data_IF_459209677195
#
_entry.id   IF_459209677195
#
_cell.length_a   1.000
_cell.length_b   1.000
_cell.length_c   1.000
_cell.angle_alpha   90.00
_cell.angle_beta   90.00
_cell.angle_gamma   90.00
#
_symmetry.space_group_name_H-M   'P 1'
#
loop_
_entity.id
_entity.type
_entity.pdbx_description
1 polymer ?
#
# COMPACT_ATOMS: atom_id res chain seq x y z
N UNK A 1 -10.80 16.49 10.80
CA UNK A 1 -10.32 17.09 9.62
C UNK A 1 -10.69 16.12 8.58
N UNK A 2 -11.04 15.98 7.81
CA UNK A 2 -11.40 15.80 6.66
C UNK A 2 -10.52 16.08 5.29
N UNK A 3 -9.42 15.97 5.21
CA UNK A 3 -8.73 16.41 4.08
C UNK A 3 -9.24 15.94 2.76
N UNK A 4 -9.52 15.21 2.37
CA UNK A 4 -10.06 14.67 1.26
C UNK A 4 -11.85 15.28 0.50
N UNK A 5 -11.68 15.74 -0.56
CA UNK A 5 -13.52 16.03 -0.90
C UNK A 5 -13.76 14.91 -1.12
N UNK A 6 -15.63 15.56 -0.94
CA UNK A 6 -16.89 14.40 -1.04
C UNK A 6 -16.42 12.93 -2.23
N UNK A 7 -16.26 13.90 -3.29
CA UNK A 7 -16.17 12.73 -4.41
C UNK A 7 -15.50 11.51 -4.04
N UNK A 8 -14.02 12.28 -3.53
CA UNK A 8 -12.53 11.32 -3.18
C UNK A 8 -13.05 9.97 -1.96
N UNK A 9 -14.21 11.11 -1.11
CA UNK A 9 -14.23 9.69 0.05
C UNK A 9 -15.72 9.23 -0.32
N UNK A 10 -16.60 9.16 -1.44
CA UNK A 10 -16.86 8.43 -1.56
C UNK A 10 -16.83 7.02 -2.84
N UNK A 11 -15.96 7.69 -3.93
CA UNK A 11 -15.24 6.90 -4.88
C UNK A 11 -13.68 6.82 -5.01
N UNK A 12 -13.04 7.27 -3.95
CA UNK A 12 -11.65 7.19 -4.52
C UNK A 12 -11.05 5.41 -3.78
N UNK A 13 -9.84 5.28 -4.59
CA UNK A 13 -9.30 4.49 -3.52
C UNK A 13 -8.92 4.08 -2.01
N UNK A 14 -9.42 2.85 -1.28
CA UNK A 14 -9.48 3.01 0.31
C UNK A 14 -8.26 2.29 0.47
N UNK A 15 -7.28 2.85 1.23
CA UNK A 15 -6.37 1.85 1.53
C UNK A 15 -6.26 2.25 2.79
N UNK A 16 -6.08 1.05 3.86
CA UNK A 16 -6.16 0.94 5.15
C UNK A 16 -4.80 0.84 6.00
N UNK A 17 -4.45 1.33 7.10
CA UNK A 17 -3.32 1.85 8.08
C UNK A 17 -2.29 0.74 7.83
N UNK A 18 -2.37 -0.59 8.03
CA UNK A 18 -2.11 -1.88 7.55
C UNK A 18 -2.63 -2.57 6.31
N UNK A 19 -2.56 -2.03 5.25
CA UNK A 19 -2.86 -2.91 4.00
C UNK A 19 -1.93 -4.12 3.97
N UNK A 20 -2.70 -5.55 3.70
CA UNK A 20 -1.88 -6.89 3.37
C UNK A 20 -1.22 -6.39 1.99
N UNK A 21 -0.10 -6.96 1.99
CA UNK A 21 0.76 -6.60 0.74
C UNK A 21 1.22 -7.90 0.23
N UNK A 22 1.85 -8.26 -0.73
CA UNK A 22 2.86 -9.10 -1.24
C UNK A 22 4.34 -8.56 -1.62
N UNK A 23 5.55 -8.55 -0.80
CA UNK A 23 6.61 -8.12 -1.24
C UNK A 23 7.62 -9.10 -2.33
N UNK A 24 7.71 -8.24 -3.59
CA UNK A 24 8.20 -9.09 -5.10
C UNK A 24 9.29 -9.03 -4.87
N UNK A 25 10.00 -7.73 -4.81
CA UNK A 25 11.87 -7.59 -4.90
C UNK A 25 12.14 -6.62 -4.39
N UNK A 26 13.47 -6.81 -4.56
CA UNK A 26 14.22 -5.06 -3.98
C UNK A 26 14.84 -4.89 -4.90
N UNK A 27 15.27 -3.50 -5.10
CA UNK A 27 16.11 -2.57 -5.83
C UNK A 27 17.07 -1.66 -4.53
N UNK A 28 18.64 -1.45 -4.68
CA UNK A 28 19.21 -0.89 -4.32
C UNK A 28 19.28 0.43 -5.02
N UNK A 29 18.82 1.92 -4.61
CA UNK A 29 19.44 2.73 -4.96
C UNK A 29 21.04 3.46 -5.03
N UNK A 30 21.37 4.27 -5.66
CA UNK A 30 22.62 4.65 -6.15
C UNK A 30 23.35 4.88 -4.84
N UNK A 31 22.69 5.77 -3.77
CA UNK A 31 22.66 6.17 -2.49
C UNK A 31 23.16 5.13 -1.28
N UNK A 32 22.71 4.23 -1.41
CA UNK A 32 22.54 2.53 -0.83
C UNK A 32 21.86 2.28 -0.04
N UNK A 33 20.34 3.29 0.20
CA UNK A 33 19.34 3.05 0.54
C UNK A 33 18.41 1.68 -0.04
N UNK A 34 17.74 1.00 0.27
CA UNK A 34 17.04 -0.53 -0.39
C UNK A 34 15.18 0.52 -0.62
N UNK A 35 14.98 -0.19 -1.44
CA UNK A 35 13.39 -0.36 -1.96
C UNK A 35 13.01 -1.38 -2.36
N UNK A 36 11.85 -1.76 -1.05
CA UNK A 36 10.87 -3.06 -1.24
C UNK A 36 10.14 -2.80 -2.27
N UNK A 37 9.70 -3.40 -3.64
CA UNK A 37 8.48 -3.62 -4.41
C UNK A 37 7.42 -4.42 -3.74
N UNK A 38 6.29 -4.07 -3.05
CA UNK A 38 5.31 -4.57 -2.67
C UNK A 38 4.07 -4.00 -3.66
N UNK A 39 3.32 -5.03 -3.77
CA UNK A 39 1.94 -5.33 -4.32
C UNK A 39 0.82 -5.27 -3.54
N UNK A 40 -0.19 -4.55 -3.80
CA UNK A 40 -1.33 -4.26 -2.92
C UNK A 40 -2.65 -4.32 -3.23
N UNK A 41 -3.80 -5.24 -3.18
CA UNK A 41 -4.93 -5.26 -3.90
C UNK A 41 -5.55 -4.12 -3.14
N UNK A 42 -6.21 -2.86 -3.90
CA UNK A 42 -7.39 -1.87 -3.47
C UNK A 42 -8.21 -1.59 -3.97
N UNK A 43 -9.62 -1.45 -3.62
CA UNK A 43 -10.80 -1.30 -4.10
C UNK A 43 -11.25 0.60 -3.59
N UNK A 44 -11.89 0.60 -4.72
CA UNK A 44 -12.64 2.18 -4.45
C UNK A 44 -13.98 1.88 -2.97
N UNK A 45 -13.77 2.74 -2.42
CA UNK A 45 -14.88 3.23 -1.36
C UNK A 45 -16.61 2.99 -1.79
N UNK A 46 -16.41 2.82 -2.68
CA UNK A 46 -18.14 2.32 -3.26
C UNK A 46 -18.25 0.68 -3.97
N UNK A 47 -16.73 -0.06 -3.79
CA UNK A 47 -16.61 -0.86 -4.29
C UNK A 47 -16.60 -0.92 -6.10
N UNK A 48 -16.88 -0.29 -6.80
CA UNK A 48 -17.00 -0.33 -7.84
C UNK A 48 -15.77 -0.66 -8.80
N UNK A 49 -14.86 -0.51 -8.44
CA UNK A 49 -13.25 -0.35 -9.15
C UNK A 49 -12.27 -1.38 -7.95
N UNK A 50 -11.37 -2.21 -8.46
CA UNK A 50 -10.57 -3.14 -7.92
C UNK A 50 -8.97 -2.90 -8.59
N UNK A 51 -8.13 -2.70 -8.02
CA UNK A 51 -6.82 -2.87 -8.93
C UNK A 51 -5.70 -3.24 -7.74
N UNK A 52 -4.34 -3.77 -8.64
CA UNK A 52 -3.22 -4.35 -7.82
C UNK A 52 -2.34 -2.82 -7.89
N UNK A 53 -1.73 -2.22 -6.99
CA UNK A 53 -1.13 -1.25 -6.44
C UNK A 53 0.32 -1.72 -6.51
N UNK A 54 1.58 -1.19 -7.90
CA UNK A 54 3.01 -1.38 -7.08
C UNK A 54 3.22 -0.34 -6.55
N UNK A 55 4.17 -0.53 -5.27
CA UNK A 55 4.46 0.26 -4.31
C UNK A 55 6.21 -0.30 -4.10
N UNK A 56 6.87 1.11 -4.41
CA UNK A 56 8.17 0.98 -4.20
C UNK A 56 8.28 1.96 -2.40
N UNK A 57 8.44 1.03 -1.62
CA UNK A 57 8.57 1.48 -0.56
C UNK A 57 10.13 1.10 0.41
N UNK A 58 10.18 2.39 1.44
CA UNK A 58 11.17 2.36 2.36
C UNK A 58 11.02 1.00 3.35
N UNK A 59 11.88 0.85 3.91
CA UNK A 59 12.18 -0.54 5.19
C UNK A 59 11.26 -0.07 6.12
N UNK A 60 10.87 1.07 6.42
CA UNK A 60 10.48 1.26 7.51
C UNK A 60 8.25 1.45 7.52
N UNK A 61 8.21 1.67 6.06
CA UNK A 61 6.68 2.09 5.86
C UNK A 61 5.74 0.83 5.74
N UNK A 62 6.82 -0.43 6.10
CA UNK A 62 6.17 -2.12 6.06
C UNK A 62 6.28 -3.09 7.35
N UNK A 63 6.05 -4.02 7.25
CA UNK A 63 6.48 -5.17 8.22
C UNK A 63 6.42 -6.54 7.87
N UNK A 64 6.82 -7.25 8.17
CA UNK A 64 6.38 -8.88 8.01
C UNK A 64 5.49 -9.41 8.97
N UNK A 65 4.47 -9.84 8.45
CA UNK A 65 3.40 -10.65 9.21
C UNK A 65 4.05 -11.10 10.48
N UNK A 66 3.34 -10.61 11.64
CA UNK A 66 3.77 -11.13 12.74
C UNK A 66 3.57 -12.69 12.87
N UNK A 67 4.27 -13.77 13.61
CA UNK A 67 3.63 -15.00 13.92
C UNK A 67 2.36 -15.72 14.33
N UNK A 68 1.85 -14.52 15.08
CA UNK A 68 0.70 -14.52 15.19
C UNK A 68 -0.93 -14.32 14.25
N UNK A 69 -0.21 -13.69 12.90
CA UNK A 69 -0.78 -13.20 11.58
C UNK A 69 -1.33 -11.80 12.15
N UNK A 70 -0.95 -11.05 12.80
CA UNK A 70 -1.18 -9.71 13.36
C UNK A 70 0.13 -8.65 12.67
#
# INVERSE_FOLDING_TARGET
>A
MQFAPHVVQEHGLRIDTLQEGRQIAWIRRSFGEWLALVCISVGSADGKSALTMPLWLQTNAFRLPRGDGS
#
